data_IF_309182729102
#
_entry.id   IF_309182729102
#
_cell.length_a   1.000
_cell.length_b   1.000
_cell.length_c   1.000
_cell.angle_alpha   90.00
_cell.angle_beta   90.00
_cell.angle_gamma   90.00
#
_symmetry.space_group_name_H-M   'P 1'
#
loop_
_entity.id
_entity.type
_entity.pdbx_description
1 polymer ?
#
# COMPACT_ATOMS: atom_id res chain seq x y z
N UNK A 1 -13.37 -30.99 -34.12
CA UNK A 1 -12.56 -29.97 -34.44
C UNK A 1 -12.93 -28.61 -33.66
N UNK A 2 -13.82 -28.45 -34.15
CA UNK A 2 -14.82 -26.82 -33.54
C UNK A 2 -15.25 -26.68 -32.07
N UNK A 3 -16.19 -27.96 -31.90
CA UNK A 3 -16.23 -28.01 -30.21
C UNK A 3 -14.82 -28.34 -29.56
N UNK A 4 -13.86 -29.14 -29.79
CA UNK A 4 -12.58 -28.91 -29.01
C UNK A 4 -12.09 -27.83 -28.94
N UNK A 5 -12.05 -27.28 -29.57
CA UNK A 5 -11.23 -25.48 -30.15
C UNK A 5 -12.05 -24.44 -28.97
N UNK A 6 -13.51 -24.76 -29.02
CA UNK A 6 -14.56 -24.42 -27.85
C UNK A 6 -14.00 -24.63 -26.68
N UNK A 7 -14.09 -25.70 -25.88
CA UNK A 7 -13.87 -25.90 -24.60
C UNK A 7 -12.58 -25.84 -24.09
N UNK A 8 -11.31 -25.87 -25.38
CA UNK A 8 -10.08 -25.22 -24.84
C UNK A 8 -9.97 -23.72 -24.38
N UNK A 9 -10.62 -22.77 -25.47
CA UNK A 9 -11.21 -21.47 -24.88
C UNK A 9 -11.49 -21.39 -23.60
N UNK A 10 -12.69 -22.10 -23.70
CA UNK A 10 -13.54 -21.98 -22.44
C UNK A 10 -12.95 -22.06 -20.97
N UNK A 11 -11.70 -22.99 -20.86
CA UNK A 11 -10.89 -23.18 -20.03
C UNK A 11 -9.75 -22.56 -19.86
N UNK A 12 -9.75 -21.98 -20.94
CA UNK A 12 -8.18 -20.63 -20.76
C UNK A 12 -9.18 -19.16 -19.97
N UNK A 13 -10.45 -18.99 -20.41
CA UNK A 13 -10.95 -18.24 -19.89
C UNK A 13 -11.13 -18.36 -18.69
N UNK A 14 -11.62 -19.68 -17.87
CA UNK A 14 -12.05 -20.17 -16.55
C UNK A 14 -10.40 -19.87 -15.91
N UNK A 15 -9.36 -20.07 -16.38
CA UNK A 15 -8.14 -20.08 -15.41
C UNK A 15 -7.27 -18.83 -15.66
N UNK A 16 -7.92 -17.69 -16.33
CA UNK A 16 -7.68 -16.25 -16.16
C UNK A 16 -8.62 -15.50 -15.19
N UNK A 17 -10.05 -16.15 -14.53
CA UNK A 17 -10.57 -15.92 -13.71
C UNK A 17 -10.10 -15.70 -12.06
N UNK A 18 -9.76 -17.27 -11.95
CA UNK A 18 -9.45 -17.74 -10.92
C UNK A 18 -7.95 -16.98 -11.11
N UNK A 19 -7.13 -16.42 -11.30
CA UNK A 19 -6.25 -15.61 -11.63
C UNK A 19 -6.17 -13.98 -10.93
N UNK A 20 -7.07 -13.79 -10.35
CA UNK A 20 -7.21 -12.51 -10.28
C UNK A 20 -6.64 -11.84 -8.79
N UNK A 21 -5.65 -10.95 -8.61
CA UNK A 21 -4.83 -11.31 -7.43
C UNK A 21 -5.29 -10.10 -6.67
N UNK A 22 -5.57 -10.25 -4.95
CA UNK A 22 -6.68 -9.65 -4.32
C UNK A 22 -5.44 -8.79 -3.67
N UNK A 23 -5.48 -7.36 -3.45
CA UNK A 23 -4.51 -7.00 -2.75
C UNK A 23 -5.78 -5.78 -1.85
N UNK A 24 -5.06 -5.41 -0.66
CA UNK A 24 -5.27 -5.03 0.11
C UNK A 24 -4.25 -3.90 0.31
N UNK A 25 -4.64 -2.60 0.99
CA UNK A 25 -3.88 -0.89 0.49
C UNK A 25 -3.57 -0.55 2.00
N UNK A 26 -2.61 0.40 2.21
CA UNK A 26 -2.34 1.34 3.49
C UNK A 26 -1.92 2.22 2.72
N UNK A 27 -1.90 3.48 3.63
CA UNK A 27 -1.20 4.65 2.93
C UNK A 27 -0.33 4.93 4.27
N UNK A 28 1.66 5.74 3.93
CA UNK A 28 1.99 6.17 4.56
C UNK A 28 1.61 8.02 4.22
N UNK A 29 1.51 8.38 5.64
CA UNK A 29 1.37 9.89 5.12
C UNK A 29 2.51 10.45 6.31
N UNK A 30 2.74 11.72 5.86
CA UNK A 30 3.89 12.40 6.46
C UNK A 30 4.33 13.74 5.86
N UNK A 31 5.03 14.53 6.98
CA UNK A 31 5.09 15.71 7.41
C UNK A 31 6.48 16.29 6.08
N UNK A 32 5.92 17.69 5.34
CA UNK A 32 7.31 18.14 4.78
C UNK A 32 8.64 18.73 5.61
N UNK A 33 8.37 18.30 6.67
CA UNK A 33 9.51 18.83 7.62
C UNK A 33 10.81 18.91 7.31
N UNK A 34 11.12 19.42 6.49
CA UNK A 34 12.81 19.16 6.03
C UNK A 34 13.66 19.89 7.07
N UNK A 35 13.42 20.61 7.91
CA UNK A 35 13.94 21.82 9.03
C UNK A 35 14.41 20.83 10.10
N UNK A 36 14.52 19.68 9.80
CA UNK A 36 15.35 18.91 11.31
C UNK A 36 15.43 18.12 12.01
N UNK A 37 13.89 18.56 12.18
CA UNK A 37 13.34 18.07 13.44
C UNK A 37 12.72 16.95 12.87
N UNK A 38 12.51 15.75 13.92
CA UNK A 38 11.94 14.40 12.97
C UNK A 38 10.41 14.38 12.29
N UNK A 39 10.37 13.94 10.98
CA UNK A 39 8.95 14.40 10.45
C UNK A 39 8.74 13.03 11.08
N UNK A 40 7.47 13.50 10.94
CA UNK A 40 5.71 12.87 11.17
C UNK A 40 5.80 11.98 10.06
N UNK A 41 5.66 10.26 10.45
CA UNK A 41 5.56 9.77 9.31
C UNK A 41 4.91 8.73 9.88
N UNK A 42 3.34 8.42 9.52
CA UNK A 42 2.28 7.31 9.72
C UNK A 42 1.89 6.41 9.02
N UNK A 43 1.52 5.28 9.00
CA UNK A 43 0.74 4.33 8.40
C UNK A 43 -0.45 3.87 8.67
N UNK A 44 -1.33 4.26 7.73
CA UNK A 44 -3.06 4.70 7.83
C UNK A 44 -3.30 3.15 7.36
N UNK A 45 -4.10 2.08 8.24
CA UNK A 45 -4.99 1.37 7.09
C UNK A 45 -6.39 1.24 7.38
N UNK A 46 -6.78 1.02 6.01
CA UNK A 46 -8.58 1.09 6.23
C UNK A 46 -9.27 0.02 7.50
N UNK A 47 -10.17 0.68 7.81
CA UNK A 47 -11.15 0.37 9.23
C UNK A 47 -11.38 -1.60 8.76
N UNK A 48 -11.57 -2.12 7.48
CA UNK A 48 -11.92 -3.48 7.46
C UNK A 48 -9.96 -3.93 7.06
N UNK A 49 -9.28 -4.25 8.09
CA UNK A 49 -7.91 -5.13 7.66
C UNK A 49 -8.13 -6.36 7.47
N UNK A 50 -7.84 -7.74 6.52
CA UNK A 50 -8.02 -8.70 6.30
C UNK A 50 -7.23 -9.39 7.46
N UNK A 51 -8.12 -10.39 7.89
CA UNK A 51 -7.38 -11.37 9.17
C UNK A 51 -5.89 -11.83 8.64
N UNK A 52 -5.98 -12.08 7.43
CA UNK A 52 -4.61 -13.06 6.99
C UNK A 52 -2.92 -11.92 7.48
N UNK A 53 -3.40 -10.37 7.17
CA UNK A 53 -2.43 -9.55 7.60
C UNK A 53 -2.64 -8.81 8.77
N UNK A 54 -3.23 -9.21 9.59
CA UNK A 54 -3.88 -8.23 11.04
C UNK A 54 -2.51 -8.50 12.01
N UNK A 55 -1.80 -9.81 11.70
CA UNK A 55 -0.20 -9.75 12.47
C UNK A 55 0.54 -8.98 12.41
N UNK A 56 0.67 -8.65 10.97
CA UNK A 56 1.35 -7.50 10.47
C UNK A 56 1.42 -6.70 10.18
N UNK A 57 -0.45 -6.38 10.22
CA UNK A 57 -0.23 -4.54 10.02
C UNK A 57 -0.09 -4.23 12.28
N UNK A 58 -0.58 -5.02 12.75
CA UNK A 58 -0.21 -4.98 14.67
C UNK A 58 1.40 -4.80 14.54
N UNK A 59 2.64 -5.73 13.64
CA UNK A 59 3.90 -4.68 13.72
C UNK A 59 4.26 -3.65 12.99
N UNK A 60 3.48 -3.25 11.81
CA UNK A 60 3.77 -1.93 10.97
C UNK A 60 3.28 -0.44 12.29
N UNK A 61 2.55 -0.75 12.69
CA UNK A 61 1.69 0.25 13.47
C UNK A 61 2.25 0.31 15.13
N UNK A 62 3.51 -0.77 15.11
CA UNK A 62 3.96 -0.38 15.99
C UNK A 62 5.53 0.15 15.76
N UNK A 63 6.19 -0.15 14.34
CA UNK A 63 7.33 0.68 13.92
C UNK A 63 7.19 2.28 14.24
N UNK A 64 8.30 2.74 14.01
CA UNK A 64 8.54 4.41 14.48
C UNK A 64 9.73 4.33 13.19
N UNK A 65 9.26 5.62 12.72
CA UNK A 65 10.32 5.39 11.70
C UNK A 65 10.80 7.47 11.45
N UNK A 66 12.08 7.42 10.90
CA UNK A 66 12.71 8.84 10.97
C UNK A 66 12.60 9.62 10.12
N UNK A 67 12.37 9.08 8.89
CA UNK A 67 12.23 9.21 7.83
C UNK A 67 10.95 8.61 7.00
N UNK A 68 10.11 9.13 5.65
CA UNK A 68 9.54 8.24 4.89
C UNK A 68 10.53 7.07 4.02
N UNK A 69 11.58 7.50 4.06
CA UNK A 69 12.17 6.65 2.79
C UNK A 69 12.62 4.81 4.06
N UNK A 70 12.73 5.76 5.27
CA UNK A 70 13.07 4.28 6.21
C UNK A 70 11.17 3.54 6.46
N UNK A 71 10.68 4.21 6.19
CA UNK A 71 9.27 3.50 5.83
C UNK A 71 9.18 2.94 4.94
N UNK A 72 9.17 3.54 3.60
CA UNK A 72 9.43 2.71 2.45
C UNK A 72 9.89 1.67 2.91
N UNK A 73 11.12 1.85 2.94
CA UNK A 73 12.26 0.46 2.91
C UNK A 73 11.46 -0.54 3.47
N UNK A 74 10.76 -0.30 5.24
CA UNK A 74 10.04 -0.95 6.03
C UNK A 74 9.49 -2.16 5.38
N UNK A 75 8.37 -1.66 4.59
CA UNK A 75 7.27 -1.96 4.19
C UNK A 75 7.41 -2.98 2.97
N UNK A 76 8.42 -2.52 1.96
CA UNK A 76 8.81 -3.42 1.07
C UNK A 76 9.89 -4.40 1.78
N UNK A 77 10.23 -4.39 2.60
CA UNK A 77 10.78 -5.65 3.34
C UNK A 77 9.42 -6.64 3.94
N UNK A 78 8.46 -5.95 4.12
CA UNK A 78 7.09 -6.62 4.13
C UNK A 78 6.58 -7.37 3.26
N UNK A 79 6.68 -6.84 2.09
CA UNK A 79 6.17 -7.10 0.86
C UNK A 79 5.04 -6.64 -0.02
N UNK A 80 5.06 -5.37 0.40
CA UNK A 80 4.30 -4.00 0.04
C UNK A 80 4.75 -2.99 -1.11
N UNK A 81 3.94 -2.99 -2.32
CA UNK A 81 4.42 -2.14 -3.42
C UNK A 81 4.03 -0.79 -3.64
N UNK A 82 4.73 0.00 -4.07
CA UNK A 82 4.14 0.89 -3.84
C UNK A 82 3.77 1.12 -5.16
N UNK A 83 2.41 1.97 -4.95
CA UNK A 83 1.23 2.18 -6.06
C UNK A 83 1.09 3.98 -7.10
N UNK A 84 0.89 4.50 -6.08
CA UNK A 84 0.90 6.04 -6.08
C UNK A 84 1.29 6.76 -4.76
N UNK A 85 1.84 8.27 -5.48
CA UNK A 85 2.30 8.84 -4.62
C UNK A 85 1.66 10.38 -4.68
N UNK A 86 0.98 11.05 -3.81
CA UNK A 86 0.48 12.73 -3.99
C UNK A 86 1.11 13.26 -3.15
N UNK A 87 0.99 14.85 -3.13
CA UNK A 87 1.37 15.54 -2.08
C UNK A 87 0.12 16.53 -2.12
N UNK A 88 -0.25 16.78 -0.51
CA UNK A 88 -1.46 17.92 -0.26
C UNK A 88 -0.41 19.05 0.29
N UNK A 89 -0.75 20.41 -0.75
CA UNK A 89 -0.30 21.18 0.01
C UNK A 89 -0.85 21.81 1.37
N UNK A 90 0.18 22.31 2.17
CA UNK A 90 -0.50 22.55 3.17
C UNK A 90 -1.28 24.42 3.48
N UNK A 91 -2.68 24.97 3.18
CA UNK A 91 -3.16 26.02 2.31
C UNK A 91 -3.41 27.00 4.11
N UNK A 92 -3.04 26.41 5.10
CA UNK A 92 -3.42 27.25 6.33
C UNK A 92 -2.20 27.26 7.40
N UNK A 93 -1.46 28.66 7.53
CA UNK A 93 -0.73 28.44 8.52
C UNK A 93 0.81 29.15 8.25
N UNK A 94 0.97 29.65 9.20
CA UNK A 94 2.70 30.72 8.55
C UNK A 94 3.39 29.59 7.84
N UNK A 95 3.96 28.33 8.64
CA UNK A 95 4.85 27.47 8.07
C UNK A 95 4.17 27.20 6.49
N UNK A 96 4.68 26.94 5.12
CA UNK A 96 3.85 26.40 4.39
C UNK A 96 4.67 25.17 4.20
N UNK A 97 3.91 23.80 4.55
CA UNK A 97 4.05 23.00 4.47
C UNK A 97 3.37 22.04 3.53
N UNK A 98 3.99 20.35 3.02
CA UNK A 98 3.14 19.63 2.46
C UNK A 98 2.81 18.32 2.82
N UNK A 99 1.76 17.51 2.75
CA UNK A 99 1.84 16.41 3.59
C UNK A 99 1.46 15.51 2.22
N UNK A 100 2.73 14.46 2.42
CA UNK A 100 3.12 13.62 1.42
C UNK A 100 2.30 12.19 1.50
N UNK A 101 2.05 11.51 0.80
CA UNK A 101 1.00 10.44 0.89
C UNK A 101 1.46 9.37 0.09
N UNK A 102 1.38 8.24 0.40
CA UNK A 102 2.16 7.19 -0.20
C UNK A 102 1.04 5.97 -0.39
N UNK A 103 0.50 5.52 -1.27
CA UNK A 103 -0.28 4.36 -1.36
C UNK A 103 0.19 3.25 -1.54
N UNK A 104 0.64 2.25 -0.60
CA UNK A 104 1.08 0.97 -1.01
C UNK A 104 -0.08 -0.11 -1.05
N UNK A 105 0.39 -1.44 -2.04
CA UNK A 105 -0.61 -2.51 -1.74
C UNK A 105 -0.23 -3.58 -1.50
N UNK A 106 -0.72 -4.89 -1.06
CA UNK A 106 -0.34 -5.89 -0.54
C UNK A 106 -0.82 -6.96 -1.17
N UNK A 107 -0.41 -7.79 -2.21
CA UNK A 107 -1.39 -8.94 -2.54
C UNK A 107 -1.51 -10.41 -1.43
N UNK A 108 -2.35 -10.29 -1.56
CA UNK A 108 -3.35 -11.52 -0.53
C UNK A 108 -3.26 -12.34 -1.12
N UNK A 109 -2.80 -13.51 -1.23
CA UNK A 109 -3.12 -14.99 -1.40
C UNK A 109 -4.47 -15.64 -0.71
N UNK A 110 -5.54 -15.83 -1.00
CA UNK A 110 -6.81 -16.73 -0.83
C UNK A 110 -6.07 -18.02 -0.36
#
# INVERSE_FOLDING_TARGET
MKHLICILFAAMISVCAIAQEKKTYCEIVGDGNFKGDKVKVEIVFGDNVDNAIKSQTDQVKAAKFNSMVDALNFMAKQGWELEQTYAIPETSGMNRGCIFHYVLSLKISE
#
